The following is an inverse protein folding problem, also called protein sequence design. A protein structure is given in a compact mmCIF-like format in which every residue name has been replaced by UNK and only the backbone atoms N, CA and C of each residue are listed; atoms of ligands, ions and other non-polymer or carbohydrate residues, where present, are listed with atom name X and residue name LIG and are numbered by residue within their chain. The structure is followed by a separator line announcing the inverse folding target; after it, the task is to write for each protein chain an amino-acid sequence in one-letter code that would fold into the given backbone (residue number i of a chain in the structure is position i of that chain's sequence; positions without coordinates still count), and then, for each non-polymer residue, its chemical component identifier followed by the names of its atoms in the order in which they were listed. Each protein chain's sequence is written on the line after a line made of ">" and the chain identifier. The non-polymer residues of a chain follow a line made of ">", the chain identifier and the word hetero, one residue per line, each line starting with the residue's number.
data_IF_724845927895
#
_entry.id   IF_724845927895
#
_cell.length_a   1.000
_cell.length_b   1.000
_cell.length_c   1.000
_cell.angle_alpha   90.00
_cell.angle_beta   90.00
_cell.angle_gamma   90.00
#
_symmetry.space_group_name_H-M   'P 1'
#
loop_
_entity.id
_entity.type
_entity.pdbx_description
1 polymer ?
#
# COMPACT_ATOMS: atom_id res chain seq x y z
N UNK A 1 8.32 21.37 13.98
CA UNK A 1 7.78 21.37 12.91
C UNK A 1 6.55 22.23 13.25
N UNK A 2 6.24 23.63 12.05
CA UNK A 2 4.87 24.28 11.95
C UNK A 2 3.65 23.44 12.14
N UNK A 3 2.73 23.36 12.92
CA UNK A 3 1.31 23.26 12.59
C UNK A 3 0.85 23.06 11.56
N UNK A 4 1.17 23.92 10.18
CA UNK A 4 1.23 24.02 8.69
C UNK A 4 1.74 23.14 8.00
N UNK A 5 2.98 22.54 8.27
CA UNK A 5 3.76 21.36 7.19
C UNK A 5 2.94 19.80 7.80
N UNK A 6 2.36 19.79 8.66
CA UNK A 6 2.13 18.83 9.37
C UNK A 6 0.05 18.49 8.70
N UNK A 7 -0.46 19.24 8.52
CA UNK A 7 -1.71 19.62 7.52
C UNK A 7 -1.19 19.02 6.00
N UNK A 8 -0.49 20.06 5.77
CA UNK A 8 -0.09 19.35 4.41
C UNK A 8 -0.01 18.08 4.02
N UNK A 9 0.92 17.58 4.84
CA UNK A 9 1.16 15.83 4.67
C UNK A 9 0.52 14.93 4.97
N UNK A 10 -0.69 15.34 5.99
CA UNK A 10 -1.91 14.79 6.59
C UNK A 10 -2.02 13.69 5.86
N UNK A 11 -2.24 13.44 4.30
CA UNK A 11 -3.07 12.30 3.40
C UNK A 11 -1.69 11.33 3.24
N UNK A 12 -0.56 11.95 3.85
CA UNK A 12 1.10 11.15 3.04
C UNK A 12 1.06 9.94 4.60
N UNK A 13 0.58 10.66 5.91
CA UNK A 13 0.88 10.16 7.03
C UNK A 13 -0.33 8.99 7.01
N UNK A 14 -1.81 9.42 6.96
CA UNK A 14 -3.08 8.98 6.82
C UNK A 14 -3.40 8.88 5.62
N UNK A 15 -3.36 8.01 4.84
CA UNK A 15 -3.88 7.94 3.89
C UNK A 15 -4.91 7.05 4.15
N UNK A 16 -6.53 7.69 3.00
CA UNK A 16 -7.74 6.51 2.95
C UNK A 16 -7.61 5.50 1.96
N UNK A 17 -6.49 5.93 1.45
CA UNK A 17 -6.35 4.15 0.23
C UNK A 17 -4.90 4.53 -0.66
N UNK A 18 -3.93 3.28 -0.55
CA UNK A 18 -3.12 3.41 -1.43
C UNK A 18 -2.75 2.25 -2.40
N UNK A 19 -2.46 3.00 -3.41
CA UNK A 19 -1.73 2.58 -4.70
C UNK A 19 -0.65 1.68 -4.50
N UNK A 20 0.19 0.43 -5.02
CA UNK A 20 1.75 -0.56 -4.92
C UNK A 20 1.98 -0.74 -6.54
N UNK A 21 1.96 0.47 -7.18
CA UNK A 21 2.83 -0.21 -8.38
C UNK A 21 3.84 -1.22 -8.37
N UNK A 22 3.76 -1.92 -9.39
CA UNK A 22 4.52 -3.13 -9.99
C UNK A 22 4.87 -3.86 -8.86
N UNK A 23 4.19 -4.44 -8.46
CA UNK A 23 3.64 -5.67 -6.87
C UNK A 23 4.19 -7.08 -7.84
N UNK A 24 4.65 -7.94 -7.22
CA UNK A 24 5.20 -9.33 -7.89
C UNK A 24 3.98 -10.43 -7.09
N UNK A 25 3.51 -11.01 -7.89
CA UNK A 25 3.18 -12.07 -8.42
C UNK A 25 3.36 -13.30 -7.08
N UNK A 26 4.74 -13.07 -7.08
CA UNK A 26 5.61 -13.99 -5.84
C UNK A 26 5.03 -13.50 -4.88
N UNK A 27 5.06 -14.00 -3.85
CA UNK A 27 4.49 -14.13 -2.10
C UNK A 27 6.19 -13.75 -1.39
N UNK A 28 7.17 -13.94 -2.05
CA UNK A 28 8.80 -13.77 -1.70
C UNK A 28 9.68 -13.56 -2.29
N UNK A 29 9.06 -11.99 -2.40
CA UNK A 29 10.19 -10.60 -3.34
C UNK A 29 9.75 -9.54 -2.44
N UNK A 30 11.60 -9.25 -2.11
CA UNK A 30 11.65 -8.12 -1.63
C UNK A 30 11.05 -6.75 -2.49
N UNK A 31 9.71 -6.10 -1.78
CA UNK A 31 9.28 -5.26 -2.51
C UNK A 31 7.69 -4.90 -2.12
N UNK A 32 6.70 -4.46 -3.27
CA UNK A 32 5.75 -4.32 -3.12
C UNK A 32 4.58 -5.06 -1.91
N UNK A 33 4.45 -6.81 -2.57
CA UNK A 33 3.91 -7.56 -2.42
C UNK A 33 4.47 -8.31 -0.43
N UNK A 34 5.49 -7.24 -0.14
CA UNK A 34 5.60 -7.07 1.34
C UNK A 34 4.92 -6.17 2.03
N UNK A 35 5.02 -4.99 1.57
CA UNK A 35 4.24 -3.74 2.06
C UNK A 35 2.95 -4.63 2.35
N UNK A 36 2.33 -4.92 0.88
CA UNK A 36 0.75 -5.41 1.16
C UNK A 36 0.81 -6.50 1.98
N UNK A 37 1.71 -7.33 2.13
CA UNK A 37 1.15 -8.35 3.43
C UNK A 37 0.94 -7.75 4.62
N UNK A 38 2.15 -6.76 5.45
CA UNK A 38 1.85 -6.51 6.52
C UNK A 38 0.74 -5.33 6.52
N UNK A 39 0.54 -4.94 5.74
CA UNK A 39 -0.46 -3.85 5.92
C UNK A 39 -2.11 -4.57 5.93
N UNK A 40 -1.96 -5.93 5.10
CA UNK A 40 -3.20 -6.72 5.61
C UNK A 40 -3.22 -7.43 6.61
N UNK A 41 -1.65 -7.91 7.09
CA UNK A 41 -1.98 -8.42 8.58
C UNK A 41 -2.00 -7.55 9.86
N UNK A 42 -1.42 -6.16 9.50
CA UNK A 42 -1.79 -5.30 10.62
C UNK A 42 -3.23 -4.42 10.44
N UNK A 43 -4.04 -5.07 9.73
CA UNK A 43 -5.41 -4.87 9.45
C UNK A 43 -5.61 -2.83 9.31
N UNK A 44 -4.47 -2.81 7.82
CA UNK A 44 -4.68 -1.14 7.37
C UNK A 44 -6.47 -1.18 7.23
N UNK A 45 -6.77 0.09 7.14
CA UNK A 45 -8.44 0.30 7.70
C UNK A 45 -8.72 0.60 6.38
N UNK A 46 -8.04 1.78 5.41
CA UNK A 46 -8.10 1.77 4.16
C UNK A 46 -8.07 0.99 3.10
N UNK A 47 -8.29 1.35 1.87
CA UNK A 47 -8.27 0.65 0.51
C UNK A 47 -6.78 0.33 -0.27
N UNK A 48 -6.09 -0.97 -0.15
CA UNK A 48 -5.13 -1.15 -0.96
C UNK A 48 -5.11 -1.61 -2.11
N UNK A 49 -4.57 -1.31 -3.49
CA UNK A 49 -4.54 -1.73 -4.69
C UNK A 49 -3.29 -1.97 -4.99
N UNK A 50 -3.01 -3.42 -5.57
CA UNK A 50 -1.93 -3.67 -6.21
C UNK A 50 -2.27 -3.74 -7.62
N UNK A 51 -1.15 -3.04 -8.09
CA UNK A 51 -1.33 -2.72 -9.49
C UNK A 51 0.18 -3.89 -10.46
N UNK A 52 -0.28 -4.97 -11.23
CA UNK A 52 0.34 -5.39 -12.00
C UNK A 52 0.31 -5.57 -13.11
N UNK A 53 0.17 -5.20 -14.24
CA UNK A 53 -0.39 -5.54 -15.63
C UNK A 53 -1.02 -6.80 -15.97
N UNK A 54 -0.07 -7.80 -15.45
CA UNK A 54 0.09 -9.45 -15.53
C UNK A 54 -0.58 -10.34 -14.64
N UNK A 55 -0.64 -9.35 -13.53
CA UNK A 55 -1.67 -10.27 -13.05
C UNK A 55 -3.25 -9.63 -13.03
N UNK A 56 -3.89 -10.55 -12.61
CA UNK A 56 -5.36 -10.33 -12.46
C UNK A 56 -5.77 -10.32 -10.59
N UNK A 57 -4.78 -10.72 -9.89
CA UNK A 57 -4.78 -10.72 -7.98
C UNK A 57 -3.87 -10.95 -7.93
N UNK A 58 -3.55 -10.07 -6.72
CA UNK A 58 -2.19 -10.71 -5.47
C UNK A 58 -2.61 -10.13 -4.11
N UNK A 59 -2.29 -11.57 -3.71
CA UNK A 59 -2.78 -11.78 -2.75
C UNK A 59 -3.87 -11.66 -2.12
N UNK A 60 -5.39 -11.75 -3.14
CA UNK A 60 -6.44 -12.03 -3.04
C UNK A 60 -7.05 -10.42 -2.73
N UNK A 61 -6.72 -9.92 -3.57
CA UNK A 61 -6.88 -8.09 -3.73
C UNK A 61 -6.99 -8.05 -5.30
#
# INVERSE_FOLDING_TARGET
>A
MSRQNARELGRFFNPESIAVIGVSRESMNFGGSSFLHHWLKAGYSGRLYPINPKATEVLGL
#
